data_IF_970847044354
#
_entry.id   IF_970847044354
#
_cell.length_a   1.000
_cell.length_b   1.000
_cell.length_c   1.000
_cell.angle_alpha   90.00
_cell.angle_beta   90.00
_cell.angle_gamma   90.00
#
_symmetry.space_group_name_H-M   'P 1'
#
loop_
_entity.id
_entity.type
_entity.pdbx_description
1 polymer ?
#
# COMPACT_ATOMS: atom_id res chain seq x y z
N UNK A 1 -23.02 121.66 51.96
CA UNK A 1 -22.25 120.54 52.36
C UNK A 1 -22.63 119.07 52.15
N UNK A 2 -22.43 118.74 51.28
CA UNK A 2 -20.88 118.42 51.25
C UNK A 2 -20.80 117.50 49.75
N UNK A 3 -19.91 118.36 48.85
CA UNK A 3 -19.72 118.06 47.74
C UNK A 3 -18.45 116.71 48.05
N UNK A 4 -18.69 115.39 48.15
CA UNK A 4 -17.32 114.81 48.25
C UNK A 4 -16.33 114.92 46.94
N UNK A 5 -15.49 115.28 47.57
CA UNK A 5 -14.56 115.87 46.45
C UNK A 5 -13.32 114.78 46.01
N UNK A 6 -13.52 114.42 44.45
CA UNK A 6 -13.05 113.06 43.93
C UNK A 6 -11.61 112.70 44.72
N UNK A 7 -11.19 113.33 45.65
CA UNK A 7 -9.73 113.76 46.18
C UNK A 7 -9.72 112.41 47.18
N UNK A 8 -10.96 112.44 47.87
CA UNK A 8 -11.36 112.28 49.49
C UNK A 8 -12.15 110.59 48.66
N UNK A 9 -12.51 110.28 47.77
CA UNK A 9 -13.32 109.20 47.53
C UNK A 9 -11.64 108.46 46.77
N UNK A 10 -10.93 108.84 46.45
CA UNK A 10 -9.75 107.98 45.94
C UNK A 10 -8.83 107.67 47.23
N UNK A 11 -8.87 108.85 48.31
CA UNK A 11 -8.27 108.18 49.65
C UNK A 11 -8.75 107.24 50.08
N UNK A 12 -10.34 107.07 50.42
CA UNK A 12 -11.25 106.36 50.79
C UNK A 12 -11.34 104.68 50.08
N UNK A 13 -10.98 104.98 48.26
CA UNK A 13 -10.83 103.66 47.92
C UNK A 13 -9.27 102.65 48.07
N UNK A 14 -8.11 103.76 48.38
CA UNK A 14 -6.67 103.74 48.74
C UNK A 14 -7.11 102.58 50.35
N UNK A 15 -7.73 103.16 51.42
CA UNK A 15 -7.91 102.45 52.18
C UNK A 15 -8.69 101.50 52.66
N UNK A 16 -9.78 101.24 51.42
CA UNK A 16 -10.22 99.90 51.25
C UNK A 16 -9.65 98.86 50.79
N UNK A 17 -9.24 99.60 49.66
CA UNK A 17 -7.49 98.58 49.13
C UNK A 17 -6.83 98.04 49.98
N UNK A 18 -6.23 98.81 51.41
CA UNK A 18 -5.70 98.46 52.19
C UNK A 18 -5.93 97.51 53.02
N UNK A 19 -7.87 97.44 53.58
CA UNK A 19 -8.27 97.04 54.45
C UNK A 19 -8.50 95.63 53.40
N UNK A 20 -8.75 95.51 52.34
CA UNK A 20 -8.66 94.07 51.73
C UNK A 20 -7.66 93.36 51.36
N UNK A 21 -6.74 93.60 51.63
CA UNK A 21 -5.32 93.73 51.62
C UNK A 21 -5.06 92.82 53.23
N UNK A 22 -4.82 93.86 53.85
CA UNK A 22 -4.82 93.54 55.31
C UNK A 22 -6.09 92.14 55.86
N UNK A 23 -7.10 92.40 55.75
CA UNK A 23 -7.87 91.21 55.78
C UNK A 23 -8.19 89.85 54.98
N UNK A 24 -7.24 90.21 53.79
CA UNK A 24 -7.83 88.76 52.68
C UNK A 24 -6.47 88.61 51.72
N UNK A 25 -5.50 89.50 51.96
CA UNK A 25 -4.35 89.51 51.34
C UNK A 25 -2.99 87.93 51.25
N UNK A 26 -3.27 87.76 52.45
CA UNK A 26 -2.34 86.42 52.86
C UNK A 26 -2.96 85.26 52.39
N UNK A 27 -4.19 85.16 52.74
CA UNK A 27 -5.52 84.25 52.09
C UNK A 27 -5.32 83.87 50.39
N UNK A 28 -5.63 85.02 49.90
CA UNK A 28 -5.79 85.38 48.69
C UNK A 28 -3.78 84.84 48.39
N UNK A 29 -2.93 84.91 48.68
CA UNK A 29 -1.39 84.97 48.32
C UNK A 29 -1.11 83.39 48.49
N UNK A 30 -1.94 82.79 49.62
CA UNK A 30 -2.24 81.69 49.84
C UNK A 30 -2.90 80.61 48.57
N UNK A 31 -4.00 80.82 48.37
CA UNK A 31 -5.16 80.04 47.46
C UNK A 31 -4.12 80.38 46.42
N UNK A 32 -3.78 81.28 46.02
CA UNK A 32 -2.36 81.48 44.44
C UNK A 32 -1.45 80.44 44.25
N UNK A 33 -0.45 80.74 45.69
CA UNK A 33 0.17 80.19 45.34
C UNK A 33 -0.01 77.91 45.75
N UNK A 34 -1.15 77.74 46.11
CA UNK A 34 -2.30 76.27 46.23
C UNK A 34 -2.20 76.16 44.82
N UNK A 35 -2.93 77.16 43.89
CA UNK A 35 -3.50 77.29 42.13
C UNK A 35 -2.40 76.39 41.98
N UNK A 36 -1.05 77.42 41.83
CA UNK A 36 -0.09 77.36 40.95
C UNK A 36 0.47 75.88 41.31
N UNK A 37 0.70 75.63 42.05
CA UNK A 37 0.99 74.14 42.65
C UNK A 37 0.50 73.39 42.02
N UNK A 38 -1.36 73.20 41.83
CA UNK A 38 -2.12 72.19 41.38
C UNK A 38 -1.70 72.39 39.48
N UNK A 39 -1.88 73.68 39.33
CA UNK A 39 -1.32 73.60 37.58
C UNK A 39 -0.40 72.83 37.54
N UNK A 40 1.06 73.29 38.37
CA UNK A 40 2.56 72.24 37.93
C UNK A 40 1.93 71.12 38.37
N UNK A 41 1.20 70.13 39.00
CA UNK A 41 1.16 69.03 39.62
C UNK A 41 0.65 68.46 38.19
N UNK A 42 -0.89 68.87 37.35
CA UNK A 42 -1.51 68.69 36.68
C UNK A 42 -0.85 68.59 35.41
N UNK A 43 0.36 69.89 35.01
CA UNK A 43 1.00 69.60 33.92
C UNK A 43 2.41 68.72 34.04
N UNK A 44 2.53 68.25 34.96
CA UNK A 44 3.42 66.79 35.58
C UNK A 44 2.97 65.87 35.02
N UNK A 45 1.38 65.39 35.77
CA UNK A 45 0.73 64.63 35.00
C UNK A 45 0.61 64.55 33.87
N UNK A 46 -0.05 65.13 33.28
CA UNK A 46 -0.43 65.27 31.65
C UNK A 46 0.69 64.86 30.56
N UNK A 47 1.87 65.37 31.19
CA UNK A 47 3.48 65.17 30.34
C UNK A 47 3.61 63.43 30.84
N UNK A 48 3.00 63.03 32.04
CA UNK A 48 3.58 61.75 32.64
C UNK A 48 2.52 60.73 31.46
N UNK A 49 1.18 61.17 31.31
CA UNK A 49 0.31 60.63 30.73
C UNK A 49 0.58 60.27 28.86
N UNK A 50 0.80 61.55 28.72
CA UNK A 50 1.66 61.97 27.23
C UNK A 50 2.80 60.47 26.91
N UNK A 51 4.10 60.52 28.13
CA UNK A 51 5.08 60.04 27.58
C UNK A 51 4.28 58.21 28.30
N UNK A 52 3.43 58.29 29.04
CA UNK A 52 3.32 56.79 29.13
C UNK A 52 2.52 56.11 27.68
N UNK A 53 1.95 57.27 26.66
CA UNK A 53 0.85 56.79 25.41
C UNK A 53 1.74 56.26 24.40
N UNK A 54 3.18 57.20 24.32
CA UNK A 54 3.94 57.28 23.51
C UNK A 54 4.87 56.08 23.85
N UNK A 55 5.20 55.44 25.37
CA UNK A 55 5.71 54.69 25.42
C UNK A 55 4.57 53.29 24.84
N UNK A 56 3.55 53.15 25.05
CA UNK A 56 2.74 52.31 25.19
C UNK A 56 2.54 51.74 23.33
N UNK A 57 2.27 52.72 22.64
CA UNK A 57 2.28 52.82 20.92
C UNK A 57 3.58 52.38 20.59
N UNK A 58 4.51 52.81 20.78
CA UNK A 58 5.90 52.30 20.72
C UNK A 58 6.25 51.06 20.62
N UNK A 59 5.55 50.56 21.99
CA UNK A 59 5.73 48.80 22.44
C UNK A 59 4.44 47.76 21.58
N UNK A 60 3.35 48.50 21.55
CA UNK A 60 2.84 47.90 20.39
C UNK A 60 3.05 47.80 18.95
N UNK A 61 3.74 49.00 18.45
CA UNK A 61 4.33 48.94 17.15
C UNK A 61 5.52 47.75 17.33
N UNK A 62 6.40 47.67 18.29
CA UNK A 62 7.63 46.74 18.16
C UNK A 62 7.20 45.57 18.80
N UNK A 63 5.61 44.78 19.06
CA UNK A 63 5.44 43.60 19.09
C UNK A 63 4.31 42.96 17.74
N UNK A 64 4.15 43.96 16.86
CA UNK A 64 3.30 44.00 16.05
C UNK A 64 4.45 43.56 15.16
N UNK A 65 5.58 44.60 15.24
CA UNK A 65 6.81 44.04 14.29
C UNK A 65 7.37 42.89 14.25
N UNK A 66 7.40 42.24 15.33
CA UNK A 66 8.54 41.26 15.68
C UNK A 66 7.36 39.89 15.60
N UNK A 67 5.92 40.19 15.72
CA UNK A 67 5.36 39.12 15.47
C UNK A 67 4.92 38.69 13.90
N UNK A 68 4.94 39.84 13.17
CA UNK A 68 5.36 40.01 11.83
C UNK A 68 6.01 38.99 11.47
N UNK A 69 7.73 39.38 11.88
CA UNK A 69 8.97 38.83 11.23
C UNK A 69 8.65 37.47 11.77
N UNK A 70 8.00 37.16 13.00
CA UNK A 70 7.92 35.56 13.24
C UNK A 70 7.06 34.72 12.39
N UNK A 71 5.73 35.57 12.11
CA UNK A 71 4.99 34.77 11.54
C UNK A 71 5.38 34.48 9.64
N UNK A 72 6.72 35.38 9.34
CA UNK A 72 7.34 35.35 7.84
C UNK A 72 8.03 34.22 7.95
N UNK A 73 8.66 34.60 8.92
CA UNK A 73 9.93 33.29 9.42
C UNK A 73 9.42 31.80 9.71
N UNK A 74 8.24 31.55 9.90
CA UNK A 74 7.76 30.31 10.35
C UNK A 74 7.21 30.19 8.35
N UNK A 75 6.37 30.71 8.15
CA UNK A 75 5.83 30.73 6.47
C UNK A 75 6.77 30.28 6.07
N UNK A 76 8.40 31.19 5.88
CA UNK A 76 9.17 30.41 5.03
C UNK A 76 10.11 28.92 5.56
N UNK A 77 9.79 28.99 6.78
CA UNK A 77 10.44 27.38 7.18
C UNK A 77 9.37 26.52 6.78
N UNK A 78 7.95 26.26 6.93
CA UNK A 78 7.18 25.82 6.68
C UNK A 78 7.49 25.52 5.10
N UNK A 79 7.36 26.37 4.37
CA UNK A 79 7.31 26.58 2.60
C UNK A 79 8.70 25.35 2.38
N UNK A 80 9.98 25.72 2.94
CA UNK A 80 10.78 25.08 2.55
C UNK A 80 10.80 23.56 3.04
N UNK A 81 10.41 22.93 4.55
CA UNK A 81 10.16 21.82 4.68
C UNK A 81 9.24 21.00 3.48
N UNK A 82 7.66 21.83 3.01
CA UNK A 82 7.02 21.29 2.75
C UNK A 82 8.05 20.88 1.10
N UNK A 83 8.34 22.01 0.76
CA UNK A 83 9.20 21.77 -0.95
C UNK A 83 10.00 20.50 -0.67
N UNK A 84 10.83 20.24 0.58
CA UNK A 84 11.56 18.99 0.66
C UNK A 84 10.70 18.05 1.19
N UNK A 85 9.69 17.71 1.64
CA UNK A 85 9.14 16.69 1.61
C UNK A 85 8.46 15.96 0.26
N UNK A 86 8.10 17.39 -0.15
CA UNK A 86 7.69 16.92 -1.78
C UNK A 86 8.70 16.37 -2.68
N UNK A 87 9.87 16.61 -2.73
CA UNK A 87 11.22 16.43 -3.49
C UNK A 87 11.21 14.80 -2.70
N UNK A 88 11.80 15.02 -1.44
CA UNK A 88 11.57 13.25 -0.86
C UNK A 88 10.47 12.26 -1.18
N UNK A 89 9.27 12.89 -1.23
CA UNK A 89 8.54 11.98 -2.01
C UNK A 89 8.71 11.64 -3.54
N UNK A 90 8.78 12.29 -4.40
CA UNK A 90 9.25 12.29 -5.59
C UNK A 90 10.36 11.74 -5.90
N UNK A 91 11.46 11.49 -5.33
CA UNK A 91 12.67 10.97 -5.03
C UNK A 91 12.08 8.97 -4.73
N UNK A 92 11.30 8.83 -3.69
CA UNK A 92 10.96 7.66 -3.48
C UNK A 92 9.70 6.94 -4.56
N UNK A 93 9.28 8.12 -5.25
CA UNK A 93 8.07 7.45 -6.28
C UNK A 93 9.08 6.77 -7.32
N UNK A 94 10.07 7.45 -7.85
CA UNK A 94 10.74 6.98 -8.79
C UNK A 94 11.64 6.07 -8.57
N UNK A 95 12.22 6.10 -7.26
CA UNK A 95 12.49 4.75 -6.95
C UNK A 95 11.45 3.26 -6.77
N UNK A 96 10.50 3.39 -6.49
CA UNK A 96 9.98 2.42 -6.56
C UNK A 96 9.51 2.20 -8.16
N UNK A 97 8.78 3.22 -8.70
CA UNK A 97 8.98 2.68 -10.16
C UNK A 97 10.00 1.92 -10.61
N UNK A 98 11.40 2.54 -10.21
CA UNK A 98 12.33 1.40 -11.28
C UNK A 98 12.78 0.35 -10.12
N UNK A 99 12.23 -0.16 -9.49
CA UNK A 99 12.18 -1.58 -8.99
C UNK A 99 10.80 -1.96 -9.24
N UNK A 100 9.73 -1.52 -9.39
CA UNK A 100 8.84 -2.36 -9.87
C UNK A 100 9.31 -2.76 -11.43
N UNK A 101 9.75 -1.35 -12.36
CA UNK A 101 10.64 -1.91 -13.73
C UNK A 101 11.11 -3.41 -13.44
N UNK A 102 11.96 -3.30 -12.63
CA UNK A 102 13.25 -4.21 -12.52
C UNK A 102 12.41 -5.40 -11.94
N UNK A 103 11.20 -5.14 -11.42
CA UNK A 103 10.48 -6.93 -10.98
C UNK A 103 10.05 -7.48 -12.37
N UNK A 104 9.27 -6.07 -13.28
CA UNK A 104 8.53 -6.59 -13.99
C UNK A 104 9.56 -7.29 -15.45
N UNK A 105 10.63 -6.75 -15.42
CA UNK A 105 11.98 -7.49 -16.27
C UNK A 105 12.29 -8.93 -16.23
N UNK A 106 12.60 -8.65 -15.05
CA UNK A 106 12.79 -10.25 -14.19
C UNK A 106 11.75 -10.99 -14.55
N UNK A 107 10.43 -10.60 -13.87
CA UNK A 107 8.89 -11.47 -14.28
C UNK A 107 9.67 -12.23 -15.60
N UNK A 108 9.22 -10.94 -16.35
CA UNK A 108 9.05 -11.34 -18.07
C UNK A 108 10.44 -12.51 -18.80
N UNK A 109 11.39 -12.04 -18.02
CA UNK A 109 13.04 -12.57 -18.62
C UNK A 109 13.00 -14.15 -18.10
N UNK A 110 11.97 -14.17 -16.90
CA UNK A 110 11.58 -15.87 -16.32
C UNK A 110 10.54 -16.23 -16.87
N UNK A 111 9.68 -15.78 -17.07
CA UNK A 111 8.27 -16.27 -17.67
C UNK A 111 8.57 -16.71 -19.12
N UNK A 112 9.87 -16.30 -19.72
CA UNK A 112 9.83 -16.50 -21.25
C UNK A 112 11.18 -17.77 -21.29
N UNK A 113 11.96 -17.55 -20.63
CA UNK A 113 12.67 -18.77 -20.27
C UNK A 113 11.77 -20.44 -19.44
N UNK A 114 11.05 -20.00 -19.05
CA UNK A 114 9.92 -21.18 -18.44
C UNK A 114 9.22 -21.74 -19.42
N UNK A 115 8.87 -20.91 -20.36
CA UNK A 115 8.03 -21.00 -21.37
C UNK A 115 8.91 -21.78 -22.92
N UNK A 116 10.14 -21.34 -22.74
CA UNK A 116 10.98 -22.15 -23.82
C UNK A 116 11.35 -23.43 -23.28
N UNK A 117 11.87 -23.18 -22.17
CA UNK A 117 11.85 -24.64 -21.06
C UNK A 117 11.04 -25.59 -20.74
N UNK A 118 9.75 -25.46 -20.96
CA UNK A 118 8.40 -26.32 -21.16
C UNK A 118 8.24 -26.53 -22.47
N UNK A 119 8.41 -25.46 -23.36
CA UNK A 119 8.05 -26.12 -24.93
C UNK A 119 9.17 -27.15 -25.32
N UNK A 120 10.53 -26.81 -24.93
CA UNK A 120 11.48 -27.64 -25.48
C UNK A 120 11.33 -28.99 -24.80
N UNK A 121 10.47 -29.24 -23.27
CA UNK A 121 10.52 -30.25 -22.76
C UNK A 121 9.19 -31.08 -23.36
N UNK A 122 8.07 -30.39 -24.04
CA UNK A 122 6.82 -30.87 -24.71
C UNK A 122 7.92 -31.36 -25.93
N UNK A 123 8.91 -30.96 -26.63
CA UNK A 123 8.86 -31.33 -28.00
C UNK A 123 9.38 -32.54 -27.47
N UNK A 124 10.64 -32.73 -26.55
CA UNK A 124 10.80 -33.44 -26.37
C UNK A 124 10.43 -34.99 -25.95
N UNK A 125 9.84 -34.74 -25.28
CA UNK A 125 8.51 -35.67 -24.83
C UNK A 125 7.78 -36.37 -25.63
N UNK A 126 7.23 -35.28 -26.73
CA UNK A 126 6.59 -35.76 -27.95
C UNK A 126 7.63 -36.73 -29.22
N UNK A 127 8.83 -36.47 -29.57
CA UNK A 127 9.49 -36.71 -29.89
C UNK A 127 9.79 -38.22 -29.66
N UNK A 128 10.32 -38.47 -28.00
CA UNK A 128 10.28 -39.60 -27.46
C UNK A 128 8.79 -40.46 -27.64
N UNK A 129 8.05 -40.26 -27.56
CA UNK A 129 6.63 -40.95 -27.49
C UNK A 129 6.34 -41.47 -28.99
N UNK A 130 6.42 -40.43 -30.08
CA UNK A 130 6.61 -40.94 -31.70
C UNK A 130 7.76 -42.02 -32.10
N UNK A 131 9.01 -41.75 -31.27
CA UNK A 131 9.91 -43.00 -31.41
C UNK A 131 10.07 -44.55 -30.83
N UNK A 132 8.80 -44.28 -29.69
CA UNK A 132 8.92 -45.07 -28.54
C UNK A 132 7.68 -45.53 -29.10
N UNK A 133 6.49 -45.03 -29.92
CA UNK A 133 5.83 -45.80 -30.87
C UNK A 133 6.07 -46.95 -32.15
N UNK A 134 7.09 -45.45 -33.19
CA UNK A 134 7.91 -46.54 -34.19
C UNK A 134 8.23 -47.49 -33.78
N UNK A 135 8.87 -48.01 -32.49
CA UNK A 135 9.89 -48.95 -31.99
C UNK A 135 8.93 -50.16 -31.70
N UNK A 136 7.80 -49.80 -30.80
CA UNK A 136 6.69 -50.78 -30.90
C UNK A 136 6.05 -51.07 -31.62
N UNK A 137 5.88 -50.19 -32.58
CA UNK A 137 5.27 -51.03 -33.96
C UNK A 137 6.00 -51.66 -34.94
N UNK A 138 7.49 -51.48 -35.10
CA UNK A 138 8.27 -52.26 -35.97
C UNK A 138 8.52 -53.70 -35.15
N UNK A 139 8.72 -53.60 -33.82
CA UNK A 139 9.02 -55.00 -33.46
C UNK A 139 7.49 -56.03 -33.10
N UNK A 140 6.26 -55.04 -33.01
CA UNK A 140 4.70 -56.05 -33.36
C UNK A 140 5.19 -56.24 -34.46
N UNK A 141 5.57 -55.50 -35.70
CA UNK A 141 5.66 -56.63 -37.07
C UNK A 141 7.02 -57.55 -37.18
N UNK A 142 7.73 -57.92 -36.57
CA UNK A 142 8.86 -58.35 -36.64
C UNK A 142 8.53 -59.80 -35.34
N UNK A 143 7.38 -59.45 -34.35
CA UNK A 143 6.96 -60.92 -33.85
C UNK A 143 5.68 -61.25 -34.76
N UNK A 144 4.97 -60.54 -35.42
CA UNK A 144 4.01 -61.11 -36.66
C UNK A 144 4.59 -61.88 -37.73
N UNK A 145 5.64 -61.30 -38.29
CA UNK A 145 6.50 -62.24 -39.32
C UNK A 145 6.91 -63.47 -38.27
N UNK A 146 7.36 -63.37 -37.31
CA UNK A 146 8.27 -64.59 -36.74
C UNK A 146 6.84 -65.88 -36.22
N UNK A 147 6.23 -65.11 -36.14
CA UNK A 147 5.22 -66.10 -35.77
C UNK A 147 4.20 -66.80 -36.99
N UNK A 148 4.34 -66.16 -37.72
CA UNK A 148 3.37 -66.35 -38.83
C UNK A 148 4.79 -67.66 -40.15
N UNK A 149 5.77 -67.09 -39.69
CA UNK A 149 7.69 -68.00 -40.13
C UNK A 149 7.35 -69.31 -39.44
N UNK A 150 6.69 -68.99 -38.28
CA UNK A 150 6.39 -70.47 -37.40
C UNK A 150 5.55 -71.08 -37.53
N UNK A 151 4.24 -70.86 -37.84
CA UNK A 151 3.13 -70.83 -37.97
C UNK A 151 3.31 -72.13 -39.77
N UNK A 152 4.39 -71.35 -40.77
CA UNK A 152 4.16 -71.85 -42.31
C UNK A 152 5.03 -72.87 -41.81
N UNK A 153 6.53 -72.85 -40.79
CA UNK A 153 7.00 -74.22 -40.90
C UNK A 153 6.72 -75.17 -40.00
N UNK A 154 5.69 -74.84 -39.02
CA UNK A 154 4.65 -76.24 -38.64
C UNK A 154 4.13 -76.61 -39.48
N UNK A 155 3.30 -75.79 -40.24
CA UNK A 155 2.58 -76.65 -41.31
C UNK A 155 2.72 -77.21 -42.74
N UNK A 156 3.95 -76.56 -43.11
CA UNK A 156 5.47 -77.53 -43.63
C UNK A 156 5.79 -78.82 -43.36
N UNK A 157 6.26 -78.52 -41.63
CA UNK A 157 6.40 -79.82 -41.52
C UNK A 157 5.43 -80.86 -41.05
N UNK A 158 3.76 -80.93 -40.89
CA UNK A 158 2.75 -81.48 -40.34
C UNK A 158 2.44 -81.79 -42.32
N UNK A 159 2.90 -81.19 -43.27
CA UNK A 159 2.56 -81.68 -44.52
C UNK A 159 3.64 -82.49 -44.82
N UNK A 160 4.85 -82.46 -45.04
CA UNK A 160 5.89 -82.85 -45.41
C UNK A 160 5.85 -84.49 -44.55
N UNK A 161 5.95 -84.49 -43.33
CA UNK A 161 5.34 -85.29 -42.41
C UNK A 161 4.24 -86.02 -42.79
N UNK A 162 3.88 -87.11 -43.74
CA UNK A 162 2.65 -88.19 -43.93
C UNK A 162 2.47 -88.20 -42.30
N UNK A 163 1.65 -87.29 -42.06
CA UNK A 163 0.64 -87.42 -41.07
C UNK A 163 -0.40 -88.61 -40.84
N UNK A 164 0.04 -89.60 -40.25
CA UNK A 164 -0.71 -90.98 -40.60
C UNK A 164 -2.05 -90.17 -40.30
N UNK A 165 -3.27 -90.63 -40.74
CA UNK A 165 -4.45 -90.53 -40.70
C UNK A 165 -4.75 -90.61 -39.24
N UNK A 166 -4.20 -91.92 -38.37
CA UNK A 166 -4.46 -91.63 -37.12
C UNK A 166 -3.85 -90.97 -35.98
N UNK A 167 -2.78 -90.20 -36.41
CA UNK A 167 -2.11 -89.24 -35.36
C UNK A 167 -2.60 -87.83 -35.48
N UNK A 168 -3.40 -87.64 -36.72
CA UNK A 168 -4.02 -86.37 -36.67
C UNK A 168 -5.20 -86.43 -36.13
N UNK A 169 -5.75 -87.99 -36.30
CA UNK A 169 -7.38 -87.92 -35.26
C UNK A 169 -6.96 -88.32 -33.47
N UNK A 170 -5.82 -88.78 -33.52
CA UNK A 170 -5.24 -88.43 -32.27
C UNK A 170 -5.45 -87.06 -31.73
N UNK A 171 -4.78 -86.79 -32.27
CA UNK A 171 -4.38 -85.28 -32.09
C UNK A 171 -5.80 -84.07 -32.07
N UNK A 172 -6.84 -84.22 -32.84
CA UNK A 172 -8.12 -83.91 -33.08
C UNK A 172 -8.99 -84.10 -31.65
N UNK A 173 -9.07 -85.81 -31.72
CA UNK A 173 -9.30 -85.89 -29.93
C UNK A 173 -9.02 -85.67 -28.80
N UNK A 174 -8.06 -85.39 -28.96
CA UNK A 174 -6.99 -84.89 -27.35
C UNK A 174 -7.20 -83.40 -27.14
N UNK A 175 -7.30 -82.74 -29.08
CA UNK A 175 -8.26 -81.01 -29.14
C UNK A 175 -9.55 -81.00 -28.47
N UNK A 176 -10.36 -81.87 -28.76
CA UNK A 176 -11.64 -81.82 -28.54
C UNK A 176 -12.17 -82.72 -27.05
N UNK A 177 -10.72 -83.15 -26.48
CA UNK A 177 -11.15 -83.14 -25.36
C UNK A 177 -10.76 -82.15 -24.45
N UNK A 178 -9.83 -81.40 -25.15
CA UNK A 178 -9.09 -80.29 -24.34
C UNK A 178 -10.40 -79.09 -24.56
N UNK A 179 -11.09 -78.88 -25.74
CA UNK A 179 -11.89 -78.09 -25.87
C UNK A 179 -13.30 -78.43 -24.48
N UNK A 180 -13.62 -79.73 -24.75
CA UNK A 180 -14.95 -80.68 -23.70
C UNK A 180 -14.35 -80.28 -22.06
N UNK A 181 -13.16 -80.20 -22.06
CA UNK A 181 -12.75 -79.86 -20.75
C UNK A 181 -12.75 -78.88 -20.36
N UNK A 182 -12.31 -77.87 -21.03
CA UNK A 182 -12.61 -76.30 -21.06
C UNK A 182 -13.43 -75.85 -21.00
N UNK A 183 -15.06 -76.19 -21.74
CA UNK A 183 -16.08 -76.51 -21.39
C UNK A 183 -16.60 -76.76 -20.14
N UNK A 184 -16.15 -77.59 -19.71
CA UNK A 184 -16.07 -78.21 -18.18
C UNK A 184 -15.37 -77.36 -16.99
N UNK A 185 -14.57 -77.08 -17.06
CA UNK A 185 -14.36 -76.01 -16.49
C UNK A 185 -14.06 -74.33 -16.35
N UNK A 186 -14.58 -74.04 -17.20
CA UNK A 186 -15.89 -72.88 -17.15
C UNK A 186 -17.00 -72.82 -16.72
N UNK A 187 -17.96 -74.80 -16.83
CA UNK A 187 -18.83 -73.84 -16.01
C UNK A 187 -18.73 -74.64 -14.43
N UNK A 188 -17.72 -74.71 -14.04
CA UNK A 188 -17.48 -74.50 -12.55
C UNK A 188 -16.89 -72.80 -12.16
N UNK A 189 -15.96 -72.36 -12.77
CA UNK A 189 -15.74 -71.47 -12.94
C UNK A 189 -16.56 -70.34 -12.44
N UNK A 190 -17.57 -70.31 -13.72
CA UNK A 190 -19.02 -69.13 -13.64
C UNK A 190 -20.11 -69.67 -12.30
N UNK A 191 -19.91 -70.24 -11.45
CA UNK A 191 -20.80 -71.04 -10.32
C UNK A 191 -19.88 -69.79 -9.09
N UNK A 192 -19.04 -69.19 -9.03
CA UNK A 192 -18.52 -68.86 -7.60
C UNK A 192 -17.62 -67.17 -7.80
N UNK A 193 -18.12 -66.35 -8.73
CA UNK A 193 -18.23 -65.13 -8.70
C UNK A 193 -19.15 -64.41 -8.51
N UNK A 194 -20.61 -63.98 -8.21
CA UNK A 194 -21.20 -63.55 -7.62
C UNK A 194 -21.22 -63.13 -6.21
N UNK A 195 -20.73 -61.12 -5.96
CA UNK A 195 -20.89 -61.12 -4.83
C UNK A 195 -18.99 -60.26 -4.72
N UNK A 196 -18.24 -58.72 -5.11
CA UNK A 196 -18.39 -57.65 -3.96
C UNK A 196 -18.10 -56.44 -4.45
N UNK A 197 -18.98 -55.06 -4.23
CA UNK A 197 -18.33 -53.66 -3.92
C UNK A 197 -18.32 -52.99 -5.22
N UNK A 198 -19.41 -52.36 -5.70
CA UNK A 198 -19.87 -51.21 -5.81
C UNK A 198 -19.45 -50.46 -4.00
N UNK A 199 -18.62 -49.75 -4.05
CA UNK A 199 -18.76 -48.51 -3.24
C UNK A 199 -17.76 -47.13 -3.40
N UNK A 200 -18.48 -46.08 -3.11
CA UNK A 200 -17.54 -44.71 -3.25
C UNK A 200 -16.42 -44.71 -2.60
N UNK A 201 -14.91 -44.03 -3.38
CA UNK A 201 -14.08 -42.98 -2.95
C UNK A 201 -14.37 -41.58 -3.23
N UNK A 202 -14.65 -40.90 -2.52
CA UNK A 202 -15.37 -39.37 -2.66
C UNK A 202 -13.54 -38.76 -2.76
N UNK A 203 -13.53 -37.65 -3.73
CA UNK A 203 -12.56 -36.61 -3.94
C UNK A 203 -13.06 -35.91 -2.38
N UNK A 204 -11.65 -35.63 -2.20
CA UNK A 204 -11.08 -34.78 -0.42
C UNK A 204 -10.26 -33.96 -1.63
N UNK A 205 -9.78 -33.15 -1.61
CA UNK A 205 -8.48 -31.91 -1.64
C UNK A 205 -9.15 -30.32 -1.94
N UNK A 206 -9.77 -29.63 -0.74
CA UNK A 206 -9.49 -28.50 -0.20
C UNK A 206 -9.19 -27.71 -1.22
N UNK A 207 -9.65 -26.37 -1.43
CA UNK A 207 -9.00 -25.22 -1.66
C UNK A 207 -9.21 -24.36 -0.38
N UNK A 208 -7.52 -23.32 -0.23
CA UNK A 208 -7.46 -22.94 0.95
C UNK A 208 -8.51 -20.70 0.04
N UNK A 209 -9.30 -20.55 1.09
CA UNK A 209 -9.60 -19.48 0.50
C UNK A 209 -8.38 -18.59 2.14
N UNK A 210 -7.76 -17.69 0.92
CA UNK A 210 -7.31 -16.51 1.91
C UNK A 210 -8.14 -15.69 2.79
N UNK A 211 -7.68 -14.89 3.62
CA UNK A 211 -8.10 -13.67 3.96
C UNK A 211 -7.73 -13.73 5.40
#
# INVERSE_FOLDING_TARGET
MNEITKTEIRKRLGNITQLQELLFGEQIDEYNSKLEQYNQRLDALEANLQKSQKTIEASIAQAEKKLFEHIFSVANALEKNSHAQISKTQEQQRKLQQQLDKVVKYSQEHLDFLHQSLNTKTNSLKSEITQTKSALDQDLNLVKQEFLAKLENNLAELNNNKISRTDLAEVFFELSLKLKRTDADLNLADSKDLKTLTDDSQGNLMLPETK
#
